data_IF_303479297310
#
_entry.id   IF_303479297310
#
_cell.length_a   1.000
_cell.length_b   1.000
_cell.length_c   1.000
_cell.angle_alpha   90.00
_cell.angle_beta   90.00
_cell.angle_gamma   90.00
#
_symmetry.space_group_name_H-M   'P 1'
#
loop_
_entity.id
_entity.type
_entity.pdbx_description
1 polymer ?
#
# COMPACT_ATOMS: atom_id res chain seq x y z
N UNK A 1 0.34 4.76 3.20
CA UNK A 1 0.55 4.18 4.75
C UNK A 1 1.85 4.12 5.18
N UNK A 2 2.66 5.43 5.59
CA UNK A 2 2.98 6.43 5.66
C UNK A 2 4.12 6.62 5.69
N UNK A 3 5.11 7.13 4.67
CA UNK A 3 6.45 7.60 5.22
C UNK A 3 7.03 8.65 5.85
N UNK A 4 5.89 9.59 6.07
CA UNK A 4 5.49 10.54 7.34
C UNK A 4 6.12 10.08 8.95
N UNK A 5 6.01 8.93 9.38
CA UNK A 5 6.42 8.17 10.79
C UNK A 5 7.95 8.40 10.67
N UNK A 6 8.41 8.52 9.43
CA UNK A 6 9.72 7.73 9.92
C UNK A 6 10.79 8.97 9.94
N UNK A 7 10.21 9.89 9.45
CA UNK A 7 11.13 11.51 9.19
C UNK A 7 11.32 11.90 10.77
N UNK A 8 10.71 12.02 11.33
CA UNK A 8 10.32 12.99 12.84
C UNK A 8 11.30 12.10 13.56
N UNK A 9 12.33 12.17 14.07
CA UNK A 9 12.84 11.58 15.18
C UNK A 9 12.30 10.64 16.08
N UNK A 10 11.72 9.88 15.86
CA UNK A 10 10.51 9.40 17.00
C UNK A 10 9.72 10.28 17.96
N UNK A 11 9.23 11.01 17.09
CA UNK A 11 8.09 11.93 17.52
C UNK A 11 6.99 11.52 17.75
N UNK A 12 6.25 10.97 16.13
CA UNK A 12 5.48 10.20 16.06
C UNK A 12 5.24 8.93 15.74
N UNK A 13 4.54 8.35 16.20
CA UNK A 13 3.94 6.62 16.15
C UNK A 13 2.81 6.55 15.04
N UNK A 14 2.86 5.23 14.63
CA UNK A 14 1.56 4.73 13.83
C UNK A 14 1.08 3.74 14.22
N UNK A 15 -0.42 3.66 14.14
CA UNK A 15 -1.37 2.67 15.33
C UNK A 15 -2.50 2.28 13.93
N UNK A 16 -2.72 1.39 14.24
CA UNK A 16 -4.17 0.82 13.32
C UNK A 16 -5.05 0.15 14.70
N UNK A 17 -6.04 1.20 14.70
CA UNK A 17 -7.14 1.09 15.93
C UNK A 17 -7.48 -0.19 15.46
N UNK A 18 -8.65 -0.49 17.26
CA UNK A 18 -9.10 -1.74 16.75
C UNK A 18 -10.30 -1.55 16.03
N UNK A 19 -10.98 -0.41 15.83
CA UNK A 19 -12.00 -0.51 14.73
C UNK A 19 -11.48 -0.92 13.31
N UNK A 20 -10.47 -1.26 13.30
CA UNK A 20 -10.05 -1.26 12.06
C UNK A 20 -9.24 -0.13 11.02
N UNK A 21 -8.25 -0.71 9.69
CA UNK A 21 -7.99 0.51 8.93
C UNK A 21 -8.12 0.01 7.61
N UNK A 22 -7.92 0.94 6.71
CA UNK A 22 -8.20 0.69 5.01
C UNK A 22 -7.14 0.21 4.68
N UNK A 23 -7.03 -0.76 3.69
CA UNK A 23 -5.96 -1.63 2.84
C UNK A 23 -6.23 -1.07 1.16
N UNK A 24 -5.29 -0.34 0.33
CA UNK A 24 -5.88 -0.55 -0.66
C UNK A 24 -4.59 -0.63 -1.84
N UNK A 25 -4.19 -0.82 -2.78
CA UNK A 25 -3.47 -1.49 -3.66
C UNK A 25 -3.50 -0.51 -5.10
N UNK A 26 -2.29 -0.11 -5.29
CA UNK A 26 -2.37 1.05 -6.44
C UNK A 26 -1.71 0.02 -7.64
N UNK A 27 -2.58 -0.27 -9.30
CA UNK A 27 -2.34 -1.43 -9.45
C UNK A 27 -1.44 -0.56 -10.97
N UNK A 28 -0.47 -1.34 -11.59
CA UNK A 28 -0.06 -0.91 -13.13
C UNK A 28 -0.54 -1.77 -14.08
N UNK A 29 -1.42 -0.62 -15.11
CA UNK A 29 -1.43 -0.71 -16.65
C UNK A 29 -1.70 -0.47 -17.23
N UNK A 30 -1.44 -1.38 -18.61
CA UNK A 30 -1.44 -1.10 -19.73
C UNK A 30 -2.61 -1.02 -20.62
N UNK A 31 -2.65 0.29 -21.26
CA UNK A 31 -3.56 0.84 -22.02
C UNK A 31 -3.55 0.35 -23.20
N UNK A 32 -5.12 -0.59 -23.77
CA UNK A 32 -5.33 -1.57 -24.73
C UNK A 32 -4.56 -0.93 -26.00
N UNK A 33 -4.40 0.51 -26.17
CA UNK A 33 -3.70 0.65 -27.36
C UNK A 33 -2.61 0.98 -27.26
N UNK A 34 -1.64 0.42 -26.26
CA UNK A 34 -0.49 0.13 -26.04
C UNK A 34 0.49 -0.75 -27.52
N UNK A 35 1.35 0.06 -28.33
CA UNK A 35 2.07 -0.85 -28.90
C UNK A 35 3.44 -0.68 -28.60
N UNK A 36 3.64 -1.05 -27.27
CA UNK A 36 5.05 -1.68 -26.69
C UNK A 36 4.28 -2.39 -25.24
N UNK A 37 3.97 -3.00 -25.44
CA UNK A 37 3.01 -4.00 -24.49
C UNK A 37 4.16 -4.84 -23.72
N UNK A 38 4.82 -5.56 -24.81
CA UNK A 38 5.98 -6.45 -23.85
C UNK A 38 7.28 -6.04 -23.32
N UNK A 39 7.26 -4.30 -23.80
CA UNK A 39 8.43 -3.63 -23.14
C UNK A 39 7.90 -3.30 -21.63
N UNK A 40 6.58 -2.80 -21.65
CA UNK A 40 6.06 -2.78 -20.18
C UNK A 40 5.80 -3.79 -19.28
N UNK A 41 5.07 -5.16 -20.29
CA UNK A 41 5.42 -6.22 -19.06
C UNK A 41 6.53 -6.78 -18.19
N UNK A 42 7.67 -6.49 -19.11
CA UNK A 42 9.33 -6.18 -18.65
C UNK A 42 8.90 -5.33 -17.59
N UNK A 43 8.82 -4.29 -17.62
CA UNK A 43 9.17 -3.46 -16.65
C UNK A 43 8.35 -3.86 -15.56
N UNK A 44 6.98 -4.07 -15.45
CA UNK A 44 6.16 -4.96 -14.33
C UNK A 44 7.08 -6.20 -13.81
N UNK A 45 7.33 -6.87 -14.49
CA UNK A 45 8.08 -8.24 -14.10
C UNK A 45 9.75 -7.28 -13.23
N UNK A 46 10.40 -6.61 -13.74
CA UNK A 46 11.45 -6.29 -13.39
C UNK A 46 11.46 -5.77 -11.67
N UNK A 47 9.89 -4.67 -11.63
CA UNK A 47 9.44 -4.23 -10.24
C UNK A 47 9.30 -5.65 -9.51
N UNK A 48 8.76 -6.57 -9.93
CA UNK A 48 8.53 -7.76 -8.52
C UNK A 48 9.66 -8.35 -8.59
N UNK A 49 10.65 -8.39 -9.22
CA UNK A 49 11.96 -8.81 -9.10
C UNK A 49 12.77 -8.77 -7.62
N UNK A 50 12.61 -9.84 -6.54
CA UNK A 50 12.65 -9.70 -4.79
C UNK A 50 13.69 -8.25 -4.78
N UNK A 51 15.41 -8.20 -5.28
CA UNK A 51 15.82 -7.17 -4.84
C UNK A 51 15.27 -5.82 -5.41
N UNK A 52 14.26 -5.81 -6.19
CA UNK A 52 14.19 -4.23 -6.86
C UNK A 52 12.62 -3.72 -5.78
N UNK A 53 12.05 -4.80 -5.57
CA UNK A 53 10.83 -4.68 -4.97
C UNK A 53 11.25 -4.31 -3.43
N UNK A 54 12.40 -4.89 -2.33
CA UNK A 54 13.34 -4.34 -1.76
C UNK A 54 13.36 -2.77 -1.70
N UNK A 55 14.28 -2.31 -2.69
CA UNK A 55 14.63 -1.25 -2.78
C UNK A 55 13.31 -0.12 -2.96
N UNK A 56 12.43 -0.42 -3.58
CA UNK A 56 10.93 0.46 -3.75
C UNK A 56 10.55 0.43 -2.45
N UNK A 57 10.52 -0.35 -1.44
CA UNK A 57 9.55 -1.14 -0.21
C UNK A 57 11.15 -0.05 0.62
N UNK A 58 12.21 0.22 0.67
CA UNK A 58 12.66 0.66 1.56
C UNK A 58 12.75 2.58 1.21
N UNK A 59 12.69 2.30 0.43
CA UNK A 59 12.04 3.97 -0.76
C UNK A 59 10.52 4.64 0.35
N UNK A 60 9.31 3.55 -0.45
CA UNK A 60 8.14 4.13 -0.41
C UNK A 60 7.78 4.19 1.08
N UNK A 61 8.34 3.27 1.80
CA UNK A 61 7.50 2.52 3.47
C UNK A 61 6.05 1.73 3.27
N UNK A 62 5.88 1.00 1.97
CA UNK A 62 4.44 0.66 2.05
C UNK A 62 4.46 -1.04 2.29
N UNK A 63 2.99 -1.21 2.40
CA UNK A 63 3.22 -2.87 2.21
C UNK A 63 3.68 -3.15 1.08
N UNK A 64 4.87 -3.97 1.18
CA UNK A 64 5.44 -4.94 -0.28
C UNK A 64 4.32 -6.18 -0.42
N UNK A 65 4.26 -5.72 -1.38
CA UNK A 65 3.30 -7.07 -2.13
C UNK A 65 4.22 -8.40 -2.44
N UNK A 66 5.71 -8.33 -2.47
CA UNK A 66 6.60 -9.21 -2.56
C UNK A 66 6.92 -10.02 -1.57
N UNK A 67 6.66 -11.08 -0.85
CA UNK A 67 7.17 -11.75 0.35
C UNK A 67 8.86 -11.96 0.25
N UNK A 68 8.81 -12.19 -1.59
CA UNK A 68 10.58 -12.28 -1.14
C UNK A 68 10.83 -11.63 -0.67
N UNK A 69 10.80 -10.47 -1.17
CA UNK A 69 11.68 -9.30 -0.93
C UNK A 69 12.21 -8.89 1.12
N UNK A 70 11.53 -9.67 1.52
CA UNK A 70 12.11 -9.09 3.20
C UNK A 70 13.22 -9.41 3.58
N UNK A 71 13.79 -10.47 2.85
CA UNK A 71 15.07 -11.05 3.30
C UNK A 71 16.09 -10.33 2.35
N UNK A 72 15.76 -9.41 1.53
CA UNK A 72 16.34 -8.49 0.76
C UNK A 72 16.44 -7.00 1.12
N UNK A 73 15.24 -6.86 2.14
CA UNK A 73 14.88 -5.63 2.42
C UNK A 73 16.08 -5.49 3.78
N UNK A 74 16.35 -7.11 4.55
CA UNK A 74 16.38 -7.16 5.69
C UNK A 74 18.31 -5.96 5.70
N UNK A 75 18.83 -7.00 4.27
CA UNK A 75 20.35 -6.69 4.57
C UNK A 75 20.59 -5.24 3.66
N UNK A 76 19.27 -4.62 3.09
CA UNK A 76 19.17 -3.15 3.38
C UNK A 76 19.08 -2.08 4.52
N UNK A 77 18.06 -2.52 5.71
CA UNK A 77 17.48 -1.96 6.39
C UNK A 77 17.05 -3.25 7.64
N UNK A 78 17.48 -3.70 8.33
CA UNK A 78 16.66 -4.52 9.41
C UNK A 78 15.78 -4.41 10.13
N UNK A 79 15.78 -3.08 10.46
CA UNK A 79 14.41 -2.17 10.89
C UNK A 79 13.70 -2.19 9.93
N UNK A 80 13.43 -1.49 8.99
CA UNK A 80 12.72 -2.07 7.77
C UNK A 80 12.37 -3.33 7.35
N UNK A 81 12.97 -4.28 6.98
CA UNK A 81 13.11 -5.83 6.96
C UNK A 81 11.88 -6.20 7.71
N UNK A 82 12.37 -5.74 8.81
CA UNK A 82 11.36 -6.53 10.20
C UNK A 82 10.33 -5.77 10.47
N UNK A 83 9.58 -4.80 9.76
CA UNK A 83 8.60 -3.26 9.91
C UNK A 83 7.13 -4.47 9.37
N UNK A 84 5.94 -4.63 10.67
CA UNK A 84 4.76 -4.78 10.04
C UNK A 84 4.42 -4.02 9.51
N UNK A 85 4.66 -2.72 8.86
CA UNK A 85 3.86 -1.95 8.35
C UNK A 85 4.11 -1.97 6.82
N UNK A 86 5.71 -2.75 6.66
CA UNK A 86 6.02 -3.17 5.11
C UNK A 86 5.43 -4.61 4.76
N UNK A 87 5.85 -5.71 5.78
CA UNK A 87 5.33 -7.29 5.57
C UNK A 87 4.41 -7.46 6.92
N UNK A 88 3.16 -7.17 6.82
CA UNK A 88 2.27 -7.35 8.12
C UNK A 88 1.82 -8.88 8.15
N UNK A 89 1.54 -9.10 9.35
CA UNK A 89 1.27 -10.22 9.58
C UNK A 89 -0.43 -10.59 9.72
N UNK A 90 -0.79 -12.15 9.70
CA UNK A 90 -2.23 -12.50 9.63
C UNK A 90 -2.98 -11.50 10.30
N UNK A 91 -2.62 -11.02 11.74
CA UNK A 91 -3.24 -10.62 12.94
C UNK A 91 -3.32 -9.16 12.43
N UNK A 92 -2.38 -8.16 12.07
CA UNK A 92 -2.45 -6.98 11.30
C UNK A 92 -3.46 -7.07 9.97
N UNK A 93 -3.10 -7.84 8.79
CA UNK A 93 -4.45 -7.26 7.77
C UNK A 93 -5.88 -8.34 8.38
N UNK A 94 -6.31 -9.20 9.44
CA UNK A 94 -7.34 -9.48 9.67
C UNK A 94 -8.33 -7.59 10.25
N UNK A 95 -7.21 -7.22 10.64
CA UNK A 95 -8.00 -5.54 11.17
C UNK A 95 -8.05 -4.51 9.92
N UNK A 96 -7.83 -4.71 8.71
CA UNK A 96 -7.98 -3.83 7.48
C UNK A 96 -9.11 -4.62 6.63
N UNK A 97 -9.69 -3.17 5.83
CA UNK A 97 -10.67 -3.44 5.26
C UNK A 97 -9.97 -3.23 3.72
N UNK A 98 -10.63 -3.37 2.73
CA UNK A 98 -10.63 -2.72 1.37
C UNK A 98 -11.64 -2.49 1.05
N UNK A 99 -11.23 -1.14 0.04
CA UNK A 99 -12.61 -0.47 -0.27
C UNK A 99 -13.47 -1.57 -1.31
N UNK A 100 -14.51 -1.30 -1.58
CA UNK A 100 -15.44 -2.10 -2.29
C UNK A 100 -16.22 -1.73 -3.70
N UNK A 101 -16.71 -1.71 -4.14
CA UNK A 101 -17.58 -1.36 -5.27
C UNK A 101 -18.68 -0.65 -4.24
N UNK A 102 -19.23 0.32 -5.12
CA UNK A 102 -20.62 0.82 -3.95
C UNK A 102 -21.70 0.64 -5.22
N UNK A 103 -22.82 0.41 -4.54
CA UNK A 103 -24.29 0.58 -5.69
C UNK A 103 -24.66 2.00 -5.78
N UNK A 104 -25.27 2.22 -6.40
CA UNK A 104 -25.52 3.76 -7.27
C UNK A 104 -26.58 4.41 -5.94
N UNK A 105 -27.29 3.74 -5.00
CA UNK A 105 -27.81 3.82 -3.63
C UNK A 105 -27.11 4.17 -2.92
N UNK A 106 -25.89 3.11 -2.47
CA UNK A 106 -24.75 3.51 -1.18
C UNK A 106 -24.00 4.79 -1.97
N UNK A 107 -23.83 4.57 -3.05
CA UNK A 107 -23.03 5.69 -3.42
C UNK A 107 -23.34 7.25 -3.21
N UNK A 108 -24.59 7.45 -3.67
CA UNK A 108 -25.39 8.62 -3.47
C UNK A 108 -25.38 9.15 -1.70
N UNK A 109 -25.92 7.66 -0.99
CA UNK A 109 -25.98 7.97 0.39
C UNK A 109 -24.66 8.81 0.95
N UNK A 110 -23.36 8.12 0.44
CA UNK A 110 -22.54 8.49 1.15
C UNK A 110 -21.68 9.84 0.90
N UNK A 111 -22.20 10.75 -0.60
CA UNK A 111 -21.64 11.71 -1.20
C UNK A 111 -22.83 12.72 -0.19
N UNK A 112 -23.99 12.41 0.13
CA UNK A 112 -25.07 13.56 0.83
C UNK A 112 -24.75 13.61 1.76
N UNK A 113 -23.65 11.98 2.80
CA UNK A 113 -23.33 12.48 3.74
C UNK A 113 -21.91 13.14 4.55
N UNK A 114 -21.43 13.33 2.73
CA UNK A 114 -20.08 13.55 3.11
C UNK A 114 -20.19 15.66 2.97
N UNK A 115 -20.91 15.37 2.16
CA UNK A 115 -21.54 16.85 1.49
C UNK A 115 -22.15 17.53 2.87
N UNK A 116 -23.17 16.89 4.01
CA UNK A 116 -23.36 17.72 5.20
C UNK A 116 -22.29 17.92 6.02
N UNK A 117 -21.60 17.09 6.30
CA UNK A 117 -20.37 16.85 7.09
C UNK A 117 -19.43 18.48 6.61
N UNK A 118 -18.98 18.60 4.92
CA UNK A 118 -18.57 19.84 4.85
C UNK A 118 -19.18 20.67 4.42
N UNK A 119 -20.30 21.38 5.14
CA UNK A 119 -21.31 22.39 4.57
C UNK A 119 -21.51 22.68 3.54
N UNK A 120 -22.36 21.98 2.67
CA UNK A 120 -22.18 21.89 1.10
C UNK A 120 -23.75 21.91 0.86
#
# INVERSE_FOLDING_TARGET
MSALVSYEDGKFDFAIPESGGTLWSDNMLIPSTSTHKKNAEKLMNYYYEPAVAAEVAAYVNYICPVEAAQPELEKIDPALGNSPFIFPDAATLAKVKVFRSLSADESTKFQTAFDEAIGN
#
